data_IF_260682046927
#
_entry.id   IF_260682046927
#
_cell.length_a   1.000
_cell.length_b   1.000
_cell.length_c   1.000
_cell.angle_alpha   90.00
_cell.angle_beta   90.00
_cell.angle_gamma   90.00
#
_symmetry.space_group_name_H-M   'P 1'
#
loop_
_entity.id
_entity.type
_entity.pdbx_description
1 polymer ?
#
# COMPACT_ATOMS: atom_id res chain seq x y z
N UNK A 1 1.01 13.93 22.68
CA UNK A 1 2.19 12.89 22.48
C UNK A 1 2.04 11.58 22.53
N UNK A 2 2.26 11.14 21.40
CA UNK A 2 1.69 9.46 21.52
C UNK A 2 3.44 9.01 21.51
N UNK A 3 3.37 7.95 22.37
CA UNK A 3 4.97 7.65 22.57
C UNK A 3 5.25 6.62 21.16
N UNK A 4 6.29 6.79 20.16
CA UNK A 4 6.59 6.21 19.63
C UNK A 4 7.24 4.96 20.22
N UNK A 5 6.91 3.95 20.28
CA UNK A 5 7.48 3.06 21.42
C UNK A 5 7.95 1.70 19.96
N UNK A 6 9.49 1.46 20.02
CA UNK A 6 10.25 0.66 18.99
C UNK A 6 10.13 -0.21 19.97
N UNK A 7 9.38 -1.31 19.37
CA UNK A 7 8.88 -3.20 19.91
C UNK A 7 10.40 -3.42 18.86
N UNK A 8 11.30 -3.91 20.32
CA UNK A 8 12.56 -5.01 20.05
C UNK A 8 11.79 -6.36 19.78
N UNK A 9 11.04 -6.51 18.92
CA UNK A 9 10.36 -7.84 18.75
C UNK A 9 11.06 -8.84 18.26
N UNK A 10 12.99 -8.53 17.36
CA UNK A 10 13.18 -10.11 16.90
C UNK A 10 14.28 -10.02 18.39
N UNK A 11 14.61 -10.45 19.54
CA UNK A 11 15.22 -11.25 19.77
C UNK A 11 15.58 -12.34 18.67
N UNK A 12 17.17 -12.31 18.49
CA UNK A 12 18.03 -13.54 17.61
C UNK A 12 17.43 -14.99 18.06
N UNK A 13 16.55 -15.21 19.56
CA UNK A 13 15.72 -16.64 19.78
C UNK A 13 14.90 -15.81 20.46
N UNK A 14 13.55 -16.47 20.45
CA UNK A 14 12.47 -16.20 21.71
C UNK A 14 13.05 -17.19 22.06
N UNK A 15 12.99 -16.93 24.10
CA UNK A 15 13.31 -17.38 24.77
C UNK A 15 14.95 -17.52 24.85
N UNK A 16 15.50 -16.74 25.87
CA UNK A 16 17.14 -16.75 26.30
C UNK A 16 17.33 -18.09 26.66
N UNK A 17 18.00 -19.05 25.94
CA UNK A 17 18.47 -20.69 26.26
C UNK A 17 19.87 -20.40 25.78
N UNK A 18 20.68 -20.14 26.34
CA UNK A 18 22.20 -20.29 25.58
C UNK A 18 22.45 -21.69 25.28
N UNK A 19 22.28 -22.33 24.71
CA UNK A 19 22.52 -24.01 24.19
C UNK A 19 23.07 -23.43 22.46
N UNK A 20 24.17 -24.67 22.62
CA UNK A 20 25.06 -24.43 21.17
C UNK A 20 24.56 -25.35 19.85
N UNK A 21 23.40 -25.18 19.60
CA UNK A 21 22.65 -25.60 18.86
C UNK A 21 21.41 -24.28 18.48
N UNK A 22 21.81 -23.10 17.20
CA UNK A 22 21.15 -22.39 16.44
C UNK A 22 20.28 -23.06 16.20
N UNK A 23 18.60 -22.87 16.44
CA UNK A 23 17.78 -23.91 15.88
C UNK A 23 17.65 -22.97 14.11
N UNK A 24 18.29 -23.36 13.04
CA UNK A 24 18.31 -22.67 12.04
C UNK A 24 16.66 -22.81 11.37
N UNK A 25 16.04 -21.92 11.09
CA UNK A 25 14.80 -21.35 10.49
C UNK A 25 13.76 -21.66 11.60
N UNK A 26 13.44 -20.39 12.34
CA UNK A 26 12.21 -20.15 13.01
C UNK A 26 11.42 -19.23 11.61
N UNK A 27 10.67 -20.38 11.06
CA UNK A 27 9.62 -19.44 10.09
C UNK A 27 8.21 -18.57 11.15
N UNK A 28 8.77 -16.95 10.88
CA UNK A 28 8.04 -16.25 11.59
C UNK A 28 7.00 -15.66 11.05
N UNK A 29 5.44 -15.33 10.84
CA UNK A 29 4.38 -15.29 10.04
C UNK A 29 3.71 -14.20 11.69
N UNK A 30 2.55 -13.73 11.04
CA UNK A 30 1.97 -12.64 12.16
C UNK A 30 0.33 -12.77 11.60
N UNK A 31 -0.26 -12.54 12.24
CA UNK A 31 -2.14 -12.17 11.41
C UNK A 31 -2.14 -11.01 11.41
N UNK A 32 -2.50 -9.92 10.30
CA UNK A 32 -3.45 -8.80 10.43
C UNK A 32 -5.10 -8.63 10.17
N UNK A 33 -5.64 -8.76 11.59
CA UNK A 33 -6.99 -9.14 11.46
C UNK A 33 -6.95 -10.06 12.18
N UNK A 34 -8.14 -11.10 12.26
CA UNK A 34 -8.87 -11.94 13.82
C UNK A 34 -8.08 -12.95 12.81
N UNK A 35 -7.36 -14.07 13.94
CA UNK A 35 -6.61 -15.39 13.23
C UNK A 35 -7.64 -16.93 13.10
N UNK A 36 -7.50 -17.35 12.60
CA UNK A 36 -8.54 -18.72 12.11
C UNK A 36 -8.92 -19.14 13.43
N UNK A 37 -8.30 -18.81 14.93
CA UNK A 37 -8.51 -19.76 15.70
C UNK A 37 -9.82 -18.93 16.67
N UNK A 38 -9.43 -17.78 16.07
CA UNK A 38 -10.29 -16.92 17.06
C UNK A 38 -11.38 -16.15 16.27
N UNK A 39 -12.12 -16.39 15.24
CA UNK A 39 -12.67 -16.13 14.57
C UNK A 39 -14.26 -16.19 15.03
N UNK A 40 -15.24 -15.27 14.96
CA UNK A 40 -16.60 -15.09 15.20
C UNK A 40 -17.16 -14.27 14.77
N UNK A 41 -18.61 -14.79 14.71
CA UNK A 41 -19.66 -14.10 13.62
C UNK A 41 -19.58 -12.31 14.56
N UNK A 42 -19.22 -11.10 13.65
CA UNK A 42 -19.02 -9.89 13.99
C UNK A 42 -19.69 -9.04 13.10
N UNK A 43 -20.78 -8.07 13.18
CA UNK A 43 -21.03 -7.33 12.36
C UNK A 43 -19.74 -6.06 12.28
N UNK A 44 -19.04 -5.88 13.21
CA UNK A 44 -17.79 -5.54 12.67
C UNK A 44 -16.78 -5.49 11.35
N UNK A 45 -17.17 -4.57 10.26
CA UNK A 45 -16.18 -4.37 9.32
C UNK A 45 -15.29 -3.36 9.56
N UNK A 46 -13.88 -4.28 9.43
CA UNK A 46 -12.25 -3.70 9.13
C UNK A 46 -11.99 -3.75 8.06
N UNK A 47 -11.09 -2.54 7.17
CA UNK A 47 -10.61 -2.42 6.29
C UNK A 47 -8.74 -2.02 6.14
N UNK A 48 -8.34 -2.69 5.40
CA UNK A 48 -6.71 -2.63 5.62
C UNK A 48 -6.42 -1.99 3.84
N UNK A 49 -6.07 -0.88 4.42
CA UNK A 49 -5.03 -0.26 2.91
C UNK A 49 -3.83 -0.81 2.96
N UNK A 50 -3.23 0.11 1.67
CA UNK A 50 -1.58 0.17 1.58
C UNK A 50 -1.03 0.02 2.85
N UNK A 51 -0.18 -1.48 3.34
CA UNK A 51 0.78 -1.25 4.82
C UNK A 51 1.87 -1.71 4.19
N UNK A 52 3.16 -0.83 5.49
CA UNK A 52 4.17 -1.06 5.01
C UNK A 52 4.90 -1.67 6.71
N UNK A 53 5.67 -2.74 6.91
CA UNK A 53 6.33 -2.62 7.88
C UNK A 53 8.03 -2.18 7.91
N UNK A 54 8.22 -1.43 9.08
CA UNK A 54 9.66 -0.85 8.56
C UNK A 54 10.53 -0.78 9.75
N UNK A 55 11.41 -1.06 9.29
CA UNK A 55 12.78 -1.75 10.40
C UNK A 55 13.38 -0.28 11.08
N UNK A 56 12.90 0.66 11.08
CA UNK A 56 13.23 1.80 11.83
C UNK A 56 12.33 2.74 12.38
N UNK A 57 12.78 3.75 13.23
CA UNK A 57 11.88 4.60 13.71
C UNK A 57 11.86 5.95 13.33
N UNK A 58 10.56 5.91 12.65
CA UNK A 58 10.67 7.44 11.82
C UNK A 58 10.44 8.14 12.59
N UNK A 59 11.31 9.37 12.11
CA UNK A 59 11.46 11.00 13.04
C UNK A 59 9.72 11.23 12.57
N UNK A 60 9.43 12.47 13.45
CA UNK A 60 8.09 12.99 12.92
C UNK A 60 7.86 13.44 11.58
N UNK A 61 9.07 14.12 11.16
CA UNK A 61 8.74 14.77 9.78
C UNK A 61 8.72 13.52 8.45
N UNK A 62 8.81 12.17 8.79
CA UNK A 62 8.95 11.65 7.86
C UNK A 62 7.61 10.77 7.93
N UNK A 63 6.71 11.12 8.98
CA UNK A 63 5.45 10.30 9.90
C UNK A 63 4.53 11.16 8.92
N UNK A 64 5.01 12.55 9.38
CA UNK A 64 4.29 13.47 8.33
C UNK A 64 4.05 13.22 6.96
N UNK A 65 5.23 13.47 6.22
CA UNK A 65 5.59 13.06 4.80
C UNK A 65 4.42 11.71 4.38
N UNK A 66 4.62 10.72 5.06
CA UNK A 66 3.90 9.46 4.83
C UNK A 66 2.50 9.95 4.99
N UNK A 67 1.96 10.71 5.51
CA UNK A 67 0.39 10.71 6.01
C UNK A 67 0.09 11.94 4.70
N UNK A 68 0.98 12.91 4.18
CA UNK A 68 0.12 14.09 3.56
C UNK A 68 0.57 13.11 1.75
N UNK A 69 1.75 11.87 1.86
CA UNK A 69 1.42 10.86 0.68
C UNK A 69 -0.24 10.25 0.53
N UNK A 70 -0.99 9.95 1.74
CA UNK A 70 -2.22 9.35 1.61
C UNK A 70 -2.41 8.23 1.57
N UNK A 71 -3.66 7.53 1.72
CA UNK A 71 -4.41 6.68 2.25
C UNK A 71 -4.18 5.38 0.92
N UNK A 72 -4.04 6.11 -0.73
CA UNK A 72 -3.74 4.87 -2.06
C UNK A 72 -2.08 5.46 -2.28
N UNK A 73 -0.87 5.52 -1.41
CA UNK A 73 0.45 5.84 -2.01
C UNK A 73 0.13 3.98 -2.27
N UNK A 74 1.52 3.83 -2.88
CA UNK A 74 2.20 2.15 -2.93
C UNK A 74 3.39 2.45 -3.56
N UNK A 75 4.10 3.51 -3.59
CA UNK A 75 5.25 3.26 -3.83
C UNK A 75 6.30 2.67 -2.30
N UNK A 76 8.21 2.60 -2.57
CA UNK A 76 8.35 2.10 -1.87
C UNK A 76 9.32 2.81 -1.13
N UNK A 77 9.08 4.43 -0.48
CA UNK A 77 9.42 5.97 -0.01
C UNK A 77 10.44 5.89 -0.98
N UNK A 78 11.33 5.88 -1.74
CA UNK A 78 12.66 5.77 -2.61
C UNK A 78 13.17 6.97 -3.36
N UNK A 79 11.49 7.53 -3.81
CA UNK A 79 11.17 8.21 -4.63
C UNK A 79 10.24 9.09 -4.54
N UNK A 80 10.11 9.81 -2.65
CA UNK A 80 8.97 10.67 -2.55
C UNK A 80 9.41 12.42 -3.36
N UNK A 81 8.01 12.71 -3.39
CA UNK A 81 8.41 14.36 -3.79
C UNK A 81 7.72 14.65 -2.22
N UNK A 82 8.84 16.05 -1.86
CA UNK A 82 8.40 16.44 -0.34
C UNK A 82 7.62 17.87 -0.78
N UNK A 83 6.61 17.89 0.05
CA UNK A 83 5.44 19.02 -0.26
C UNK A 83 6.61 20.52 -0.10
N UNK A 84 6.82 21.25 -0.31
CA UNK A 84 7.74 22.52 -0.02
C UNK A 84 6.81 23.04 0.65
N UNK A 85 6.60 23.42 2.00
CA UNK A 85 6.07 23.74 2.29
C UNK A 85 7.47 25.19 3.10
N UNK A 86 7.12 26.30 2.53
CA UNK A 86 7.59 27.51 2.80
C UNK A 86 8.94 28.17 2.28
N UNK A 87 8.73 29.30 1.20
CA UNK A 87 9.79 30.76 1.19
C UNK A 87 10.47 30.60 0.14
N UNK A 88 9.85 31.81 -1.07
CA UNK A 88 11.22 32.77 -1.29
C UNK A 88 11.84 32.59 -2.59
N UNK A 89 12.72 31.10 -2.21
CA UNK A 89 13.67 30.94 -2.52
C UNK A 89 13.64 30.29 -3.81
N UNK A 90 14.37 30.55 -5.07
CA UNK A 90 13.90 30.10 -6.32
C UNK A 90 13.49 28.54 -6.51
N UNK A 91 12.37 28.54 -7.65
CA UNK A 91 12.04 26.84 -7.19
C UNK A 91 12.85 26.02 -8.33
N UNK A 92 13.81 25.61 -7.59
CA UNK A 92 14.49 24.12 -7.88
C UNK A 92 13.48 23.18 -8.31
N UNK A 93 13.70 22.68 -9.64
CA UNK A 93 13.34 21.35 -10.20
C UNK A 93 12.91 20.65 -8.84
N UNK A 94 11.74 19.81 -8.21
CA UNK A 94 11.48 19.12 -7.31
C UNK A 94 11.91 17.88 -7.75
N UNK A 95 13.01 17.69 -6.59
CA UNK A 95 13.58 15.80 -6.92
C UNK A 95 13.27 15.00 -6.01
N UNK A 96 12.83 13.95 -6.08
CA UNK A 96 12.84 12.95 -5.32
C UNK A 96 13.36 12.53 -3.89
N UNK A 97 13.25 11.93 -2.95
CA UNK A 97 14.34 11.96 -1.80
C UNK A 97 13.93 10.53 -1.63
N UNK A 98 14.64 9.82 -1.13
CA UNK A 98 14.42 8.90 0.05
C UNK A 98 14.13 9.15 0.81
N UNK A 99 13.75 8.70 1.73
CA UNK A 99 12.87 8.73 2.83
C UNK A 99 13.26 7.44 3.94
N UNK A 100 14.03 6.63 3.21
CA UNK A 100 14.35 5.94 4.48
C UNK A 100 15.23 4.66 3.43
N UNK A 101 16.25 4.00 3.84
CA UNK A 101 17.22 3.09 2.95
C UNK A 101 16.40 1.62 2.90
N UNK A 102 16.66 1.40 1.36
CA UNK A 102 16.02 0.49 0.96
C UNK A 102 16.00 -1.04 2.09
N UNK A 103 16.89 -1.06 2.97
CA UNK A 103 17.01 -2.35 3.84
C UNK A 103 16.05 -2.33 5.02
N UNK A 104 15.99 -0.84 5.45
CA UNK A 104 14.85 -0.55 6.51
C UNK A 104 13.38 -0.92 5.82
N UNK A 105 12.98 -1.43 4.57
CA UNK A 105 11.43 -1.64 4.33
C UNK A 105 11.24 -2.76 4.02
N UNK A 106 10.83 -3.83 5.36
CA UNK A 106 10.59 -5.35 5.05
C UNK A 106 9.90 -5.94 4.56
N UNK A 107 8.67 -5.58 4.36
CA UNK A 107 7.68 -5.53 3.69
C UNK A 107 7.03 -4.42 3.02
N UNK A 108 6.01 -4.47 1.98
CA UNK A 108 4.79 -3.50 1.48
C UNK A 108 3.66 -4.47 0.94
N UNK A 109 2.28 -4.49 1.88
CA UNK A 109 1.78 -5.15 1.02
C UNK A 109 0.50 -4.07 0.61
N UNK A 110 -0.09 -4.12 -1.14
CA UNK A 110 -0.95 -3.57 -1.64
C UNK A 110 -2.00 -4.83 -2.35
N UNK A 111 -3.30 -4.39 -2.48
CA UNK A 111 -4.08 -4.92 -3.30
C UNK A 111 -4.04 -4.88 -4.36
N UNK A 112 -3.11 -4.55 -4.84
CA UNK A 112 -2.47 -4.18 -6.75
C UNK A 112 -1.51 -5.15 -7.06
N UNK A 113 -1.04 -5.75 -5.93
CA UNK A 113 -0.10 -6.95 -6.13
C UNK A 113 -1.17 -8.27 -5.47
N UNK A 114 -2.24 -8.46 -5.65
CA UNK A 114 -2.82 -10.06 -5.59
C UNK A 114 -2.44 -10.59 -6.98
N UNK A 115 -2.07 -11.87 -6.63
CA UNK A 115 -2.35 -12.83 -7.71
C UNK A 115 -2.75 -14.18 -6.88
N UNK A 116 -3.89 -14.80 -7.52
CA UNK A 116 -4.40 -16.48 -7.31
C UNK A 116 -3.43 -17.33 -7.80
N UNK A 117 -3.04 -17.74 -6.81
CA UNK A 117 -2.24 -18.83 -6.48
C UNK A 117 -2.27 -20.35 -6.11
N UNK A 118 -2.22 -21.60 -6.82
CA UNK A 118 -2.09 -22.62 -5.78
C UNK A 118 -1.07 -23.02 -4.75
N UNK A 119 -1.32 -23.92 -4.17
CA UNK A 119 -0.11 -24.44 -2.59
C UNK A 119 1.43 -24.87 -3.53
N UNK A 120 1.38 -25.71 -4.80
CA UNK A 120 2.00 -26.18 -5.38
C UNK A 120 2.65 -25.37 -6.46
N UNK A 121 1.97 -24.03 -6.72
CA UNK A 121 2.67 -22.83 -7.51
C UNK A 121 3.34 -22.07 -6.80
N UNK A 122 3.01 -22.11 -5.21
CA UNK A 122 3.74 -21.32 -4.40
C UNK A 122 5.01 -22.09 -3.70
N UNK A 123 4.69 -23.57 -3.67
CA UNK A 123 6.21 -23.80 -3.45
C UNK A 123 7.11 -23.79 -4.47
N UNK A 124 6.77 -23.87 -5.71
CA UNK A 124 7.67 -23.75 -6.90
C UNK A 124 8.16 -22.43 -7.16
N UNK A 125 7.18 -21.09 -6.63
CA UNK A 125 8.22 -19.91 -6.77
C UNK A 125 8.93 -19.28 -6.15
N UNK A 126 8.27 -19.73 -4.72
CA UNK A 126 8.87 -19.38 -3.81
C UNK A 126 9.67 -20.14 -2.99
N UNK A 127 9.35 -20.91 -1.98
CA UNK A 127 10.04 -22.31 -1.09
C UNK A 127 9.11 -22.68 -0.73
N UNK A 128 9.68 -24.20 -0.08
CA UNK A 128 8.85 -25.11 0.42
C UNK A 128 8.55 -24.72 2.12
N UNK A 129 9.19 -23.93 2.19
CA UNK A 129 8.98 -23.65 3.98
C UNK A 129 7.98 -23.10 4.06
N UNK A 130 7.51 -21.74 3.39
CA UNK A 130 6.45 -20.66 3.34
C UNK A 130 5.08 -21.27 2.74
N UNK A 131 5.58 -21.98 2.02
CA UNK A 131 4.03 -22.87 1.07
C UNK A 131 3.64 -23.91 1.88
N UNK A 132 4.14 -24.50 3.23
CA UNK A 132 3.99 -24.87 4.30
C UNK A 132 3.55 -24.44 5.28
N UNK A 133 4.03 -23.41 5.54
CA UNK A 133 3.60 -22.57 6.64
C UNK A 133 2.42 -21.96 6.18
N UNK A 134 2.25 -21.43 5.29
CA UNK A 134 0.78 -20.86 4.63
C UNK A 134 -0.65 -22.13 4.25
N UNK A 135 -0.27 -23.54 3.66
CA UNK A 135 -0.66 -24.34 3.60
C UNK A 135 -1.61 -24.80 5.30
N UNK A 136 -0.74 -24.66 6.42
CA UNK A 136 -1.35 -25.02 7.41
C UNK A 136 -2.18 -24.03 7.94
N UNK A 137 -2.21 -22.75 7.73
CA UNK A 137 -3.10 -21.81 8.05
C UNK A 137 -4.78 -21.85 7.38
N UNK A 138 -4.43 -22.49 5.97
CA UNK A 138 -5.81 -22.55 5.49
C UNK A 138 -6.24 -23.45 5.79
N UNK A 139 -5.78 -24.62 6.38
CA UNK A 139 -6.06 -25.94 6.31
C UNK A 139 -6.17 -27.49 5.01
N UNK A 140 -5.09 -26.99 4.27
CA UNK A 140 -4.61 -27.50 3.11
C UNK A 140 -3.28 -28.45 3.09
N UNK A 141 -3.33 -29.55 2.43
CA UNK A 141 -1.96 -29.72 2.20
C UNK A 141 -1.35 -28.75 1.13
N UNK A 142 0.05 -29.20 1.80
CA UNK A 142 1.30 -28.27 0.93
C UNK A 142 1.95 -28.62 -0.52
N UNK A 143 0.89 -29.96 -0.96
CA UNK A 143 0.80 -30.59 -2.12
C UNK A 143 -0.46 -30.11 -3.20
N UNK A 144 -1.32 -29.27 -2.56
CA UNK A 144 -2.76 -29.30 -3.04
C UNK A 144 -2.08 -28.23 -4.71
N UNK A 145 -2.88 -28.84 -5.56
CA UNK A 145 -3.24 -27.96 -6.45
C UNK A 145 -4.43 -27.48 -7.44
N UNK A 146 -5.46 -27.77 -6.65
CA UNK A 146 -6.38 -27.10 -6.53
C UNK A 146 -7.22 -26.06 -6.33
N UNK A 147 -6.73 -26.06 -4.59
CA UNK A 147 -7.19 -24.81 -4.26
C UNK A 147 -6.64 -23.69 -4.42
N UNK A 148 -7.44 -22.46 -4.75
CA UNK A 148 -7.36 -21.25 -5.38
C UNK A 148 -7.03 -20.42 -3.93
N UNK A 149 -5.33 -19.94 -3.68
CA UNK A 149 -5.06 -18.68 -2.66
C UNK A 149 -4.46 -17.70 -2.93
N UNK A 150 -5.45 -16.27 -2.61
CA UNK A 150 -4.81 -15.40 -3.12
C UNK A 150 -3.73 -15.34 -2.01
N UNK A 151 -2.57 -14.32 -2.88
CA UNK A 151 -1.43 -14.19 -2.40
C UNK A 151 -1.59 -12.51 -2.78
N UNK A 152 -0.95 -12.10 -1.45
CA UNK A 152 -0.91 -9.99 -2.03
C UNK A 152 0.95 -10.78 -1.64
N UNK A 153 1.86 -9.97 -3.06
CA UNK A 153 3.06 -10.13 -3.17
C UNK A 153 3.59 -8.97 -1.75
N UNK A 154 4.79 -9.18 -1.58
CA UNK A 154 5.65 -8.14 -0.97
C UNK A 154 6.14 -7.22 -2.13
N UNK A 155 5.47 -5.83 -2.26
CA UNK A 155 5.32 -4.91 -2.81
C UNK A 155 7.15 -4.52 -2.93
N UNK A 156 8.22 -4.85 -1.49
CA UNK A 156 9.26 -4.13 -1.37
C UNK A 156 10.15 -5.14 -1.68
N UNK A 157 9.62 -6.55 -2.39
CA UNK A 157 10.78 -7.40 -2.79
C UNK A 157 11.90 -7.68 -3.87
N UNK A 158 11.19 -6.38 -4.39
CA UNK A 158 12.78 -5.97 -5.71
C UNK A 158 13.89 -4.82 -4.37
N UNK A 159 13.64 -4.54 -3.60
CA UNK A 159 14.54 -3.66 -2.75
C UNK A 159 15.76 -4.58 -2.41
N UNK A 160 16.91 -3.80 -2.09
CA UNK A 160 18.05 -4.09 -1.12
C UNK A 160 17.71 -4.05 -0.19
N UNK A 161 18.67 -5.51 0.66
CA UNK A 161 18.68 -5.48 1.86
C UNK A 161 17.80 -7.49 2.66
N UNK A 162 18.52 -7.86 3.83
CA UNK A 162 17.93 -8.85 3.93
C UNK A 162 16.61 -9.17 4.26
N UNK A 163 16.29 -10.93 4.20
CA UNK A 163 15.46 -11.34 4.41
C UNK A 163 13.81 -10.78 3.75
N UNK A 164 13.50 -11.12 2.79
CA UNK A 164 12.02 -10.62 2.25
C UNK A 164 10.91 -11.55 2.88
N UNK A 165 9.63 -11.25 3.09
CA UNK A 165 8.90 -12.12 2.88
C UNK A 165 8.15 -12.33 1.08
N UNK A 166 7.20 -13.37 1.18
CA UNK A 166 6.50 -13.95 0.20
C UNK A 166 5.56 -12.93 0.16
N UNK A 167 5.47 -12.18 1.17
CA UNK A 167 4.11 -11.32 1.54
C UNK A 167 2.92 -11.78 2.32
N UNK A 168 1.84 -11.52 2.16
CA UNK A 168 1.17 -12.18 2.73
C UNK A 168 -0.37 -12.95 2.03
N UNK A 169 -0.60 -14.40 2.55
CA UNK A 169 -1.90 -14.96 2.48
C UNK A 169 -3.25 -14.44 2.42
N UNK A 170 -3.87 -14.38 2.01
CA UNK A 170 -5.18 -13.97 2.18
C UNK A 170 -6.15 -15.07 2.80
N UNK A 171 -7.08 -15.09 4.18
CA UNK A 171 -6.91 -16.04 4.86
C UNK A 171 -8.88 -15.99 5.19
N UNK A 172 -9.87 -16.90 4.41
CA UNK A 172 -11.67 -16.34 4.83
C UNK A 172 -11.86 -17.20 3.81
N UNK A 173 -12.85 -18.03 3.72
CA UNK A 173 -13.93 -18.34 2.90
C UNK A 173 -15.25 -17.39 2.58
N UNK A 174 -15.77 -16.44 3.87
CA UNK A 174 -16.83 -16.00 3.35
C UNK A 174 -16.43 -14.58 4.33
N UNK A 175 -16.52 -13.40 3.81
CA UNK A 175 -16.63 -12.09 4.21
C UNK A 175 -15.11 -11.13 3.61
N UNK A 176 -14.09 -12.19 2.81
CA UNK A 176 -13.20 -11.14 2.80
C UNK A 176 -13.08 -10.90 1.24
N UNK A 177 -12.64 -9.28 1.08
CA UNK A 177 -13.09 -9.21 -0.30
C UNK A 177 -11.74 -8.17 -0.64
N UNK A 178 -11.09 -8.25 -1.97
CA UNK A 178 -9.67 -7.46 -2.18
C UNK A 178 -10.54 -6.36 -3.27
N UNK A 179 -10.20 -5.24 -2.51
CA UNK A 179 -10.36 -3.70 -3.66
C UNK A 179 -9.43 -3.45 -4.38
N UNK A 180 -9.21 -2.79 -5.11
CA UNK A 180 -8.06 -2.05 -5.50
C UNK A 180 -8.74 -0.53 -6.25
N UNK A 181 -9.12 0.08 -5.24
CA UNK A 181 -9.80 1.48 -5.59
C UNK A 181 -8.77 2.59 -6.10
N UNK A 182 -9.55 2.62 -7.03
CA UNK A 182 -9.32 3.78 -8.17
C UNK A 182 -10.09 4.75 -8.06
N UNK A 183 -9.31 6.06 -7.35
CA UNK A 183 -9.83 7.46 -7.32
C UNK A 183 -10.82 7.67 -8.79
N UNK A 184 -11.83 8.15 -8.66
CA UNK A 184 -12.71 9.14 -9.43
C UNK A 184 -12.16 10.16 -10.07
N UNK A 185 -11.04 11.27 -9.79
CA UNK A 185 -10.44 11.80 -10.12
C UNK A 185 -8.95 11.38 -10.64
N UNK A 186 -8.10 9.98 -10.37
CA UNK A 186 -7.75 9.05 -11.40
C UNK A 186 -7.94 8.84 -13.05
N UNK A 187 -9.57 8.22 -12.57
CA UNK A 187 -9.90 7.95 -13.76
C UNK A 187 -10.30 8.83 -14.76
N UNK A 188 -10.58 10.29 -14.26
CA UNK A 188 -11.20 11.16 -15.02
C UNK A 188 -9.67 11.38 -16.04
N UNK A 189 -8.53 11.92 -15.25
CA UNK A 189 -7.38 11.31 -16.55
C UNK A 189 -7.14 10.86 -17.81
N UNK A 190 -8.12 9.81 -17.68
CA UNK A 190 -7.76 8.46 -18.82
C UNK A 190 -9.09 9.28 -19.70
N UNK A 191 -9.54 9.87 -19.65
CA UNK A 191 -10.86 10.50 -20.44
C UNK A 191 -10.71 12.21 -20.81
N UNK A 192 -9.60 11.93 -20.93
CA UNK A 192 -9.03 13.82 -21.16
C UNK A 192 -8.60 14.94 -19.80
N UNK A 193 -9.23 14.09 -18.40
CA UNK A 193 -8.63 14.63 -17.42
C UNK A 193 -9.22 16.53 -17.15
N UNK A 194 -8.73 17.24 -17.13
CA UNK A 194 -9.19 18.60 -16.22
C UNK A 194 -9.63 19.21 -17.69
N UNK A 195 -8.86 18.73 -18.99
CA UNK A 195 -9.53 19.90 -20.12
C UNK A 195 -10.41 19.49 -20.46
N UNK A 196 -11.30 17.93 -20.19
CA UNK A 196 -12.36 17.23 -20.62
C UNK A 196 -13.32 18.31 -19.35
N UNK A 197 -13.50 18.45 -18.68
CA UNK A 197 -13.84 19.08 -17.73
C UNK A 197 -14.43 20.44 -17.84
N UNK A 198 -13.02 20.96 -18.05
CA UNK A 198 -13.49 22.43 -18.78
C UNK A 198 -14.37 22.78 -20.50
N UNK A 199 -14.12 21.86 -20.71
CA UNK A 199 -14.92 21.56 -21.71
C UNK A 199 -16.81 21.36 -21.54
N UNK A 200 -16.75 20.82 -20.86
CA UNK A 200 -18.31 20.79 -19.84
C UNK A 200 -18.72 21.99 -19.27
N UNK A 201 -17.42 22.63 -18.77
CA UNK A 201 -18.40 24.27 -18.14
C UNK A 201 -18.75 25.26 -19.22
N UNK A 202 -17.54 24.98 -20.20
CA UNK A 202 -17.91 25.94 -21.56
C UNK A 202 -19.02 25.67 -22.48
N UNK A 203 -19.12 24.82 -22.43
CA UNK A 203 -20.71 23.90 -22.86
C UNK A 203 -21.58 24.06 -22.10
N UNK A 204 -21.89 24.03 -20.84
CA UNK A 204 -23.28 24.26 -20.30
C UNK A 204 -24.11 25.40 -20.37
N UNK A 205 -25.20 24.90 -20.55
CA UNK A 205 -26.08 25.35 -21.55
C UNK A 205 -27.56 26.18 -20.38
N UNK A 206 -27.10 25.51 -18.93
CA UNK A 206 -28.07 25.71 -17.78
C UNK A 206 -27.28 25.53 -16.71
N UNK A 207 -27.72 26.18 -15.09
CA UNK A 207 -27.42 26.77 -14.12
C UNK A 207 -26.81 25.29 -13.56
N UNK A 208 -27.52 24.13 -13.74
CA UNK A 208 -27.62 22.57 -12.82
C UNK A 208 -26.31 22.11 -13.50
N UNK A 209 -25.94 22.02 -15.19
CA UNK A 209 -24.71 21.44 -15.58
C UNK A 209 -23.94 22.66 -15.24
N UNK A 210 -23.79 23.54 -15.18
CA UNK A 210 -22.61 24.65 -14.86
C UNK A 210 -22.10 24.25 -14.04
N UNK A 211 -22.98 24.63 -12.45
CA UNK A 211 -22.69 23.63 -10.93
C UNK A 211 -21.93 22.80 -10.93
N UNK A 212 -22.52 21.46 -12.01
CA UNK A 212 -22.10 20.29 -11.62
C UNK A 212 -20.61 20.34 -12.18
N UNK A 213 -20.71 20.77 -13.27
CA UNK A 213 -19.24 21.07 -14.08
C UNK A 213 -18.01 21.40 -13.23
N UNK A 214 -18.44 22.58 -12.81
CA UNK A 214 -17.19 22.99 -11.96
C UNK A 214 -17.21 22.36 -10.48
N UNK A 215 -18.10 21.88 -9.94
CA UNK A 215 -18.29 21.24 -8.96
C UNK A 215 -16.89 19.89 -9.08
N UNK A 216 -17.22 19.47 -9.86
CA UNK A 216 -16.66 18.15 -10.61
C UNK A 216 -15.50 18.68 -10.76
N UNK A 217 -14.70 19.72 -11.34
CA UNK A 217 -13.60 20.42 -11.77
C UNK A 217 -12.92 20.41 -10.58
N UNK A 218 -13.49 21.26 -9.66
CA UNK A 218 -13.23 21.76 -8.21
C UNK A 218 -12.67 20.46 -7.47
N UNK A 219 -13.46 19.26 -7.23
CA UNK A 219 -13.05 18.06 -6.67
C UNK A 219 -12.28 17.53 -7.42
N UNK A 220 -11.53 17.70 -8.67
CA UNK A 220 -10.88 16.81 -9.52
C UNK A 220 -9.54 17.37 -9.04
N UNK A 221 -9.56 18.76 -9.01
CA UNK A 221 -8.18 19.97 -9.26
C UNK A 221 -7.58 19.23 -7.48
N UNK A 222 -8.53 19.70 -6.47
CA UNK A 222 -8.22 19.44 -5.23
C UNK A 222 -7.43 18.53 -4.70
N UNK A 223 -8.06 16.65 -5.23
CA UNK A 223 -7.86 15.79 -5.19
C UNK A 223 -7.02 14.79 -5.71
N UNK A 224 -6.64 15.47 -6.93
CA UNK A 224 -5.49 15.05 -8.13
C UNK A 224 -4.51 16.17 -8.62
N UNK A 225 -3.05 16.15 -8.20
CA UNK A 225 -1.69 17.12 -7.75
C UNK A 225 -1.78 17.32 -9.41
N UNK A 226 -1.86 15.70 -10.29
CA UNK A 226 -1.16 16.10 -11.68
C UNK A 226 -2.67 17.23 -12.59
N UNK A 227 -3.72 16.86 -12.10
CA UNK A 227 -4.95 17.72 -12.37
C UNK A 227 -4.69 19.25 -12.11
N UNK A 228 -4.22 19.74 -11.13
CA UNK A 228 -4.01 20.65 -10.68
C UNK A 228 -2.21 21.40 -11.43
N UNK A 229 -1.00 20.58 -11.99
CA UNK A 229 -0.77 21.17 -12.93
C UNK A 229 -1.20 21.44 -14.01
N UNK A 230 -1.96 20.33 -14.84
CA UNK A 230 -2.45 20.58 -15.63
C UNK A 230 -3.55 21.46 -16.03
N UNK A 231 -3.90 22.02 -15.14
CA UNK A 231 -4.72 23.36 -15.34
C UNK A 231 -3.99 24.65 -14.95
N UNK A 232 -2.51 24.46 -14.33
CA UNK A 232 -1.74 25.52 -14.63
C UNK A 232 -1.14 25.82 -15.97
N UNK A 233 -0.72 24.22 -16.24
CA UNK A 233 -0.27 24.24 -17.86
C UNK A 233 -0.99 25.03 -18.76
N UNK A 234 -2.47 24.82 -19.11
CA UNK A 234 -3.26 24.97 -19.84
C UNK A 234 -4.21 26.50 -19.60
N UNK A 235 -3.53 27.28 -18.55
CA UNK A 235 -4.14 28.26 -18.35
C UNK A 235 -5.60 28.09 -17.99
N UNK A 236 -6.19 26.91 -17.65
CA UNK A 236 -7.88 26.51 -17.49
C UNK A 236 -8.77 27.65 -16.79
N UNK A 237 -7.70 28.04 -15.60
CA UNK A 237 -8.59 28.92 -14.44
C UNK A 237 -9.12 30.51 -15.28
N UNK A 238 -8.65 30.44 -16.64
CA UNK A 238 -9.36 31.38 -17.25
C UNK A 238 -10.57 31.24 -17.71
N UNK A 239 -11.19 30.35 -18.22
CA UNK A 239 -11.91 29.91 -18.35
C UNK A 239 -13.56 29.87 -17.43
#
# INVERSE_FOLDING_TARGET
MSSLRQLHYIHSIPGGSGSGHTPVASTVYGYVGTPPAQRQLSTLAWRLGPTHFLEEVLPATSVSVIYELGPNYVGSFQAVYLPCKESKVEAGIPFPVALLTEEKVSFSLYALSVSTLTMAKIRKVYNKLDSKAIAKQLAVSSHENSTPVKLLHNGSGHLNGPARTVGAAVIGYLGVCVFVPKPVATNLQYIGGAAAILGLVAMASDVEGLYASVKTLVCVVKSNPLASKEMERIRGYQV
#
